data_IF_726359248377
#
_entry.id   IF_726359248377
#
_cell.length_a   1.000
_cell.length_b   1.000
_cell.length_c   1.000
_cell.angle_alpha   90.00
_cell.angle_beta   90.00
_cell.angle_gamma   90.00
#
_symmetry.space_group_name_H-M   'P 1'
#
loop_
_entity.id
_entity.type
_entity.pdbx_description
1 polymer ?
#
# COMPACT_ATOMS: atom_id res chain seq x y z
N UNK A 1 16.62 -27.01 -10.06
CA UNK A 1 17.42 -25.29 -10.31
C UNK A 1 16.36 -24.08 -9.88
N UNK A 2 16.87 -23.11 -9.24
CA UNK A 2 15.89 -21.86 -8.58
C UNK A 2 16.45 -21.45 -10.49
N UNK A 3 14.71 -20.64 -10.81
CA UNK A 3 15.32 -20.06 -11.91
C UNK A 3 15.42 -18.41 -11.90
N UNK A 4 16.39 -17.92 -12.81
CA UNK A 4 16.64 -16.32 -12.68
C UNK A 4 15.54 -15.46 -12.40
N UNK A 5 14.67 -15.82 -12.20
CA UNK A 5 13.01 -14.95 -11.50
C UNK A 5 12.52 -15.17 -10.88
N UNK A 6 12.81 -16.59 -9.46
CA UNK A 6 13.19 -16.37 -8.51
C UNK A 6 13.96 -15.98 -7.49
N UNK A 7 15.18 -16.03 -8.09
CA UNK A 7 16.11 -15.12 -7.44
C UNK A 7 16.00 -13.54 -7.49
N UNK A 8 15.58 -13.23 -8.61
CA UNK A 8 15.15 -11.32 -8.75
C UNK A 8 13.51 -11.34 -7.79
N UNK A 9 13.14 -11.86 -7.78
CA UNK A 9 11.52 -12.18 -6.82
C UNK A 9 12.74 -12.36 -5.36
N UNK A 10 13.32 -12.82 -5.04
CA UNK A 10 13.97 -13.40 -3.76
C UNK A 10 14.59 -11.26 -3.35
N UNK A 11 15.29 -11.55 -3.82
CA UNK A 11 16.31 -10.09 -3.94
C UNK A 11 15.13 -8.82 -3.81
N UNK A 12 14.12 -8.94 -4.68
CA UNK A 12 13.03 -7.71 -4.68
C UNK A 12 13.04 -8.01 -3.28
N UNK A 13 12.33 -9.14 -2.81
CA UNK A 13 11.75 -8.92 -1.62
C UNK A 13 12.15 -8.26 -0.55
N UNK A 14 13.68 -8.73 -0.40
CA UNK A 14 15.00 -8.21 0.50
C UNK A 14 14.91 -7.27 1.08
N UNK A 15 14.74 -6.23 -0.56
CA UNK A 15 14.53 -4.86 -0.28
C UNK A 15 13.24 -4.43 0.08
N UNK A 16 12.60 -4.78 0.25
CA UNK A 16 11.20 -3.98 0.58
C UNK A 16 11.05 -4.45 2.38
N UNK A 17 12.10 -6.02 2.42
CA UNK A 17 12.05 -6.22 4.07
C UNK A 17 13.00 -5.33 4.42
N UNK A 18 13.91 -4.70 3.91
CA UNK A 18 15.08 -3.93 4.61
C UNK A 18 14.04 -3.15 4.86
N UNK A 19 13.03 -2.15 4.31
CA UNK A 19 12.10 -0.83 4.38
C UNK A 19 11.39 -1.21 5.80
N UNK A 20 10.74 -2.86 5.86
CA UNK A 20 9.99 -2.86 7.03
C UNK A 20 10.32 -3.17 8.12
N UNK A 21 11.86 -3.66 8.27
CA UNK A 21 12.88 -3.81 9.40
C UNK A 21 13.29 -2.60 9.78
N UNK A 22 13.71 -1.66 8.51
CA UNK A 22 13.59 0.22 9.32
C UNK A 22 12.70 0.58 10.44
N UNK A 23 11.44 0.44 9.66
CA UNK A 23 10.47 0.97 10.12
C UNK A 23 9.98 0.41 11.41
N UNK A 24 10.14 -1.35 11.46
CA UNK A 24 10.09 -1.69 12.92
C UNK A 24 10.99 -1.43 13.50
N UNK A 25 12.30 -0.96 13.86
CA UNK A 25 13.18 -0.14 14.90
C UNK A 25 13.08 1.20 15.31
N UNK A 26 12.60 1.77 14.27
CA UNK A 26 11.61 3.37 14.34
C UNK A 26 10.40 3.02 15.13
N UNK A 27 9.71 2.21 15.04
CA UNK A 27 8.55 2.13 16.02
C UNK A 27 8.47 0.92 16.96
N UNK A 28 9.65 0.70 17.46
CA UNK A 28 10.32 0.14 19.12
C UNK A 28 9.39 -1.50 18.83
N UNK A 29 9.40 -1.79 17.48
CA UNK A 29 9.05 -3.54 17.25
C UNK A 29 7.11 -3.36 17.39
N UNK A 30 6.47 -2.23 17.40
CA UNK A 30 5.35 -1.94 17.32
C UNK A 30 4.57 -2.32 15.33
N UNK A 31 4.51 -3.79 15.41
CA UNK A 31 4.53 -4.28 14.12
C UNK A 31 2.74 -3.77 13.62
N UNK A 32 1.67 -3.72 14.00
CA UNK A 32 0.29 -2.90 13.58
C UNK A 32 1.11 -1.45 13.20
N UNK A 33 1.89 -0.73 13.97
CA UNK A 33 2.38 1.09 13.41
C UNK A 33 2.92 0.77 12.34
N UNK A 34 3.81 -0.48 12.28
CA UNK A 34 4.93 -0.54 11.01
C UNK A 34 3.54 -0.78 9.69
N UNK A 35 2.67 -1.72 9.96
CA UNK A 35 1.32 -1.99 9.14
C UNK A 35 0.71 -0.92 8.21
N UNK A 36 1.01 -0.27 9.67
CA UNK A 36 -0.06 1.62 9.41
C UNK A 36 0.50 2.18 8.07
N UNK A 37 1.60 2.96 8.64
CA UNK A 37 2.03 3.00 7.71
C UNK A 37 2.80 2.80 6.21
N UNK A 38 3.24 1.67 6.04
CA UNK A 38 2.80 0.71 4.76
C UNK A 38 1.78 0.46 4.11
N UNK A 39 0.54 0.01 4.68
CA UNK A 39 -0.71 0.44 4.37
C UNK A 39 -1.18 1.74 3.62
N UNK A 40 -0.71 2.92 4.53
CA UNK A 40 -1.18 4.01 3.69
C UNK A 40 -0.07 4.55 2.79
N UNK A 41 1.05 4.04 2.72
CA UNK A 41 1.96 4.37 1.14
C UNK A 41 1.33 3.53 0.33
N UNK A 42 1.14 2.07 0.50
CA UNK A 42 0.57 1.19 -0.28
C UNK A 42 -0.79 2.13 -1.50
N UNK A 43 -1.92 2.33 -0.12
CA UNK A 43 -3.29 3.04 -0.87
C UNK A 43 -2.41 4.75 -1.42
N UNK A 44 -1.95 5.25 -1.04
CA UNK A 44 -1.53 6.10 -2.07
C UNK A 44 -0.48 6.19 -3.63
N UNK A 45 -0.64 4.33 -3.73
CA UNK A 45 0.07 4.28 -5.29
C UNK A 45 1.15 4.52 -5.47
N UNK A 46 1.56 5.06 -6.61
CA UNK A 46 2.77 6.12 -7.00
C UNK A 46 2.62 7.33 -7.18
N UNK A 47 1.33 7.66 -7.23
CA UNK A 47 1.15 9.12 -7.28
C UNK A 47 0.69 10.14 -5.71
N UNK A 48 0.38 9.07 -4.72
CA UNK A 48 0.35 9.77 -3.65
C UNK A 48 1.22 8.83 -2.35
N UNK A 49 1.82 7.73 -2.90
CA UNK A 49 2.36 7.20 -1.71
C UNK A 49 3.34 8.05 -0.70
N UNK A 50 4.28 8.65 -1.09
CA UNK A 50 4.81 9.18 -0.35
C UNK A 50 4.34 10.38 0.67
N UNK A 51 3.25 11.18 0.04
CA UNK A 51 2.14 11.76 0.94
C UNK A 51 1.44 11.01 2.31
N UNK A 52 0.75 9.89 1.99
CA UNK A 52 0.35 8.85 2.76
C UNK A 52 1.35 8.35 3.47
N UNK A 53 2.61 8.33 3.17
CA UNK A 53 3.72 7.17 4.12
C UNK A 53 3.99 8.68 5.00
N UNK A 54 4.33 9.87 4.41
CA UNK A 54 4.71 10.63 5.59
C UNK A 54 3.12 11.30 6.80
N UNK A 55 2.47 11.58 6.18
CA UNK A 55 1.10 11.46 7.04
C UNK A 55 1.10 10.52 8.13
N UNK A 56 1.43 9.20 7.58
CA UNK A 56 1.50 7.90 8.55
C UNK A 56 2.27 8.20 9.77
N UNK A 57 3.37 8.18 9.23
CA UNK A 57 4.34 8.91 10.60
C UNK A 57 4.51 9.70 11.46
N UNK A 58 3.38 10.74 11.01
CA UNK A 58 3.16 12.00 11.93
C UNK A 58 1.74 11.98 12.65
N UNK A 59 1.36 10.38 12.83
CA UNK A 59 0.24 9.69 13.27
C UNK A 59 0.92 8.78 14.26
N UNK A 60 1.08 9.18 15.96
CA UNK A 60 1.33 8.00 16.68
C UNK A 60 -0.12 6.90 16.20
N UNK A 61 0.31 5.74 16.30
CA UNK A 61 -0.29 4.95 15.56
C UNK A 61 -1.84 4.63 16.98
N UNK A 62 -1.35 4.75 18.34
CA UNK A 62 -2.38 4.69 19.24
C UNK A 62 -3.41 5.54 19.54
N UNK A 63 -3.31 6.92 18.39
CA UNK A 63 -4.02 7.40 18.05
C UNK A 63 -5.30 7.29 17.17
N UNK A 64 -4.69 6.56 16.42
CA UNK A 64 -5.47 5.34 15.10
C UNK A 64 -6.39 4.64 15.93
N UNK A 65 -5.75 3.94 17.05
CA UNK A 65 -6.81 3.12 17.80
C UNK A 65 -7.75 3.70 18.76
N UNK A 66 -6.84 4.72 19.57
CA UNK A 66 -8.60 5.47 20.17
C UNK A 66 -9.13 5.78 19.47
N UNK A 67 -9.43 6.56 17.95
CA UNK A 67 -10.59 7.09 16.96
C UNK A 67 -11.00 6.48 16.52
N UNK A 68 -10.73 4.88 16.23
CA UNK A 68 -11.38 4.01 15.48
C UNK A 68 -12.88 3.50 15.79
N UNK A 69 -13.84 4.02 16.98
CA UNK A 69 -14.65 3.79 16.93
C UNK A 69 -15.98 4.38 16.07
N UNK A 70 -15.22 5.44 15.52
CA UNK A 70 -16.11 6.17 14.59
C UNK A 70 -15.27 6.42 13.38
N UNK A 71 -16.05 6.19 12.28
CA UNK A 71 -15.04 6.51 10.99
C UNK A 71 -14.79 7.78 10.58
N UNK A 72 -16.23 8.49 11.55
CA UNK A 72 -15.54 10.51 10.93
C UNK A 72 -14.44 11.07 11.70
N UNK A 73 -14.29 10.25 12.97
CA UNK A 73 -12.77 10.62 13.69
C UNK A 73 -11.53 10.07 13.08
N UNK A 74 -11.50 9.00 12.35
CA UNK A 74 -10.58 8.65 11.49
C UNK A 74 -10.28 9.15 10.29
N UNK A 75 -11.52 9.52 9.73
CA UNK A 75 -11.19 10.47 8.33
C UNK A 75 -11.36 11.74 8.65
N UNK A 76 -11.43 12.49 10.22
CA UNK A 76 -10.78 13.36 10.05
C UNK A 76 -9.35 13.76 10.44
N UNK A 77 -8.89 12.75 11.11
CA UNK A 77 -7.64 12.55 11.41
C UNK A 77 -6.61 12.51 9.95
N UNK A 78 -7.05 11.32 8.95
CA UNK A 78 -6.33 11.20 7.72
C UNK A 78 -6.54 12.42 6.75
N UNK A 79 -7.85 12.67 6.81
CA UNK A 79 -7.55 14.23 5.94
C UNK A 79 -7.10 15.24 6.10
N UNK A 80 -7.11 15.16 7.45
CA UNK A 80 -6.62 16.95 8.25
C UNK A 80 -5.09 17.04 8.20
N UNK A 81 -4.26 15.61 8.19
CA UNK A 81 -3.10 15.27 8.19
C UNK A 81 -2.96 14.91 6.83
N UNK A 82 -3.11 15.44 5.97
CA UNK A 82 -3.07 15.34 4.45
C UNK A 82 -3.32 16.88 3.43
N UNK A 83 -3.63 17.93 4.32
CA UNK A 83 -4.55 19.16 4.37
C UNK A 83 -5.46 19.13 3.33
N UNK A 84 -6.59 17.97 3.57
CA UNK A 84 -7.83 18.13 2.48
C UNK A 84 -8.74 19.14 3.09
N UNK A 85 -8.87 19.64 4.28
CA UNK A 85 -9.66 20.42 5.21
C UNK A 85 -9.62 21.53 5.48
N UNK A 86 -8.50 22.46 4.76
CA UNK A 86 -8.71 23.74 4.49
C UNK A 86 -9.51 24.75 3.68
N UNK A 87 -10.19 25.38 4.33
CA UNK A 87 -11.28 26.52 4.07
C UNK A 87 -10.91 26.92 2.49
N UNK A 88 -12.23 27.24 1.72
CA UNK A 88 -13.39 27.44 2.17
C UNK A 88 -13.70 26.04 1.71
N UNK A 89 -14.94 25.25 2.67
CA UNK A 89 -15.32 23.98 2.63
C UNK A 89 -16.63 24.05 1.23
N UNK A 90 -16.49 22.66 1.33
CA UNK A 90 -17.38 22.00 -0.36
C UNK A 90 -18.78 21.45 0.11
N UNK A 91 -18.96 21.13 1.65
CA UNK A 91 -20.00 20.48 2.45
C UNK A 91 -19.97 20.76 3.30
N UNK A 92 -20.99 20.54 4.44
CA UNK A 92 -21.15 20.46 5.74
C UNK A 92 -20.37 19.33 6.28
N UNK A 93 -20.19 18.23 5.38
CA UNK A 93 -18.90 17.18 6.23
C UNK A 93 -17.72 17.48 6.05
N UNK A 94 -17.37 17.95 5.00
CA UNK A 94 -16.01 18.59 5.28
C UNK A 94 -15.72 19.25 6.44
N UNK A 95 -16.43 20.34 6.71
CA UNK A 95 -16.72 21.35 7.90
C UNK A 95 -17.12 20.43 8.94
N UNK A 96 -17.70 19.81 9.13
CA UNK A 96 -17.36 18.48 10.44
C UNK A 96 -16.13 17.47 10.53
N UNK A 97 -15.77 17.15 9.67
CA UNK A 97 -14.36 16.75 9.64
C UNK A 97 -13.24 18.25 9.95
N UNK A 98 -12.81 18.86 9.75
CA UNK A 98 -12.13 19.65 9.94
C UNK A 98 -12.44 20.56 11.45
N UNK A 99 -13.71 20.63 11.58
CA UNK A 99 -13.86 20.53 13.51
C UNK A 99 -13.27 19.82 14.34
N UNK A 100 -13.27 18.26 13.99
CA UNK A 100 -13.17 17.18 14.52
C UNK A 100 -11.26 17.17 14.30
N UNK A 101 -10.82 17.28 13.76
CA UNK A 101 -9.70 17.37 13.07
C UNK A 101 -9.10 18.23 13.88
N UNK A 102 -9.18 19.76 13.54
CA UNK A 102 -9.16 20.99 14.71
C UNK A 102 -8.84 20.88 16.10
N UNK A 103 -9.59 20.27 16.35
CA UNK A 103 -9.53 19.39 18.25
C UNK A 103 -8.16 18.65 18.84
N UNK A 104 -8.18 17.11 17.40
CA UNK A 104 -7.81 16.23 17.80
C UNK A 104 -6.13 16.71 17.45
N UNK A 105 -6.07 18.15 16.62
CA UNK A 105 -4.74 18.35 16.69
C UNK A 105 -4.00 19.25 17.64
N UNK A 106 -5.09 19.64 17.89
CA UNK A 106 -4.47 20.54 19.58
C UNK A 106 -4.66 19.29 20.42
N UNK A 107 -5.37 18.41 21.12
CA UNK A 107 -5.70 17.53 22.13
C UNK A 107 -4.50 16.48 21.79
N UNK A 108 -3.99 15.90 20.63
CA UNK A 108 -2.66 15.37 20.60
C UNK A 108 -1.40 16.01 20.33
N UNK A 109 -1.43 17.04 20.48
CA UNK A 109 -0.15 17.95 19.44
C UNK A 109 0.19 17.50 18.51
N UNK A 110 -0.50 17.14 17.26
CA UNK A 110 -0.25 16.84 16.21
C UNK A 110 0.79 17.73 15.45
N UNK A 111 1.66 17.11 14.62
CA UNK A 111 2.57 18.35 13.86
C UNK A 111 1.79 18.48 13.02
N UNK A 112 2.31 20.18 12.48
CA UNK A 112 1.95 20.13 10.77
C UNK A 112 1.62 19.04 9.80
N UNK A 113 0.89 19.31 8.83
CA UNK A 113 0.31 18.11 7.95
C UNK A 113 1.56 17.67 6.70
N UNK A 114 1.64 16.57 6.16
CA UNK A 114 2.93 15.97 5.41
C UNK A 114 3.25 16.89 4.18
N UNK A 115 4.27 17.07 4.29
CA UNK A 115 5.50 18.17 3.31
C UNK A 115 5.23 17.99 2.09
N UNK A 116 4.47 16.91 1.42
CA UNK A 116 3.79 16.70 0.50
C UNK A 116 3.20 16.99 -0.16
N UNK A 117 2.57 17.71 -1.72
CA UNK A 117 0.86 18.02 -1.65
C UNK A 117 0.24 16.28 -2.40
N UNK A 118 -0.52 16.42 -1.68
CA UNK A 118 -1.50 15.25 -2.38
C UNK A 118 -1.93 15.93 -3.76
N UNK A 119 -2.21 14.82 -4.52
CA UNK A 119 -2.09 15.33 -6.16
C UNK A 119 -3.65 14.20 -6.03
N UNK A 120 -4.53 15.15 -7.46
CA UNK A 120 -5.66 14.38 -7.83
C UNK A 120 -5.49 14.70 -9.23
N UNK A 121 -4.84 14.98 -9.93
CA UNK A 121 -4.70 14.92 -11.16
C UNK A 121 -4.33 14.13 -11.47
N UNK A 122 -4.94 13.72 -13.07
CA UNK A 122 -4.44 12.41 -14.15
C UNK A 122 -4.89 11.11 -13.40
N UNK A 123 -5.22 11.16 -11.92
CA UNK A 123 -6.33 10.03 -11.09
C UNK A 123 -7.77 9.77 -12.15
N UNK A 124 -7.86 8.53 -12.03
CA UNK A 124 -9.51 8.16 -12.02
C UNK A 124 -9.95 8.44 -10.47
N UNK A 125 -11.58 8.58 -10.82
CA UNK A 125 -12.42 9.12 -9.32
C UNK A 125 -12.01 8.18 -8.28
N UNK A 126 -12.32 6.71 -8.40
CA UNK A 126 -11.96 5.22 -7.81
C UNK A 126 -10.41 5.46 -6.87
N UNK A 127 -9.29 6.28 -7.72
CA UNK A 127 -8.24 6.48 -6.99
C UNK A 127 -8.03 7.86 -6.46
N UNK A 128 -9.19 8.77 -6.46
CA UNK A 128 -9.38 9.54 -5.40
C UNK A 128 -8.64 9.60 -3.89
N UNK A 129 -7.36 10.62 -3.23
CA UNK A 129 -6.99 10.38 -2.18
C UNK A 129 -8.31 10.41 -1.12
N UNK A 130 -9.22 10.92 -1.67
CA UNK A 130 -10.50 11.01 -0.44
C UNK A 130 -10.95 9.91 -0.59
N UNK A 131 -11.15 8.90 -1.45
CA UNK A 131 -11.53 7.61 -1.64
C UNK A 131 -10.44 6.80 -1.02
N UNK A 132 -9.50 7.02 -1.54
CA UNK A 132 -8.18 6.00 -0.27
C UNK A 132 -8.27 6.16 0.66
N UNK A 133 -8.18 7.12 1.55
CA UNK A 133 -8.29 7.50 3.12
C UNK A 133 -9.92 7.31 3.50
N UNK A 134 -10.34 7.35 2.74
CA UNK A 134 -12.00 6.48 3.44
C UNK A 134 -12.23 5.32 4.11
N UNK A 135 -11.57 4.77 2.64
CA UNK A 135 -11.62 3.19 2.73
C UNK A 135 -10.43 2.68 3.48
N UNK A 136 -9.14 3.09 3.58
CA UNK A 136 -8.03 3.16 4.59
C UNK A 136 -8.83 3.24 6.06
N UNK A 137 -9.53 4.62 7.04
CA UNK A 137 -10.27 4.68 7.85
C UNK A 137 -10.97 3.68 8.02
N UNK A 138 -12.05 2.66 7.06
CA UNK A 138 -12.98 2.02 7.29
C UNK A 138 -12.48 0.50 7.49
N UNK A 139 -11.16 0.09 7.43
CA UNK A 139 -10.58 -1.31 7.24
C UNK A 139 -9.69 -1.02 9.27
N UNK A 140 -9.12 -0.14 9.15
CA UNK A 140 -9.15 0.24 10.65
C UNK A 140 -9.95 0.02 11.68
N UNK A 141 -11.28 0.79 11.38
CA UNK A 141 -12.73 0.70 12.37
C UNK A 141 -12.87 -0.81 12.11
N UNK A 142 -12.67 -1.54 11.38
CA UNK A 142 -13.56 -2.75 11.23
C UNK A 142 -12.74 -4.39 11.68
N UNK A 143 -11.52 -3.57 11.51
CA UNK A 143 -10.73 -4.97 12.05
C UNK A 143 -9.81 -4.61 13.20
N UNK A 144 -10.17 -4.93 14.32
CA UNK A 144 -9.02 -4.76 15.42
C UNK A 144 -8.05 -5.59 15.11
N UNK A 145 -6.24 -5.32 15.51
CA UNK A 145 -5.57 -5.99 15.56
C UNK A 145 -5.51 -6.53 14.04
N UNK A 146 -4.91 -5.40 12.95
CA UNK A 146 -5.39 -5.60 11.81
C UNK A 146 -3.68 -6.70 11.13
N UNK A 147 -2.82 -6.47 11.91
CA UNK A 147 -1.56 -7.25 11.39
C UNK A 147 -1.95 -8.84 12.22
N UNK A 148 -2.51 -8.88 13.33
CA UNK A 148 -2.12 -10.09 13.75
C UNK A 148 -3.64 -11.05 12.99
N UNK A 149 -4.25 -9.98 12.45
CA UNK A 149 -5.51 -10.72 11.71
C UNK A 149 -4.69 -11.05 10.24
N UNK A 150 -3.64 -9.93 9.39
CA UNK A 150 -3.37 -10.32 8.40
C UNK A 150 -2.34 -11.59 8.10
N UNK A 151 -0.94 -11.34 9.50
CA UNK A 151 -0.35 -12.58 9.44
C UNK A 151 -0.55 -14.37 9.93
N UNK A 152 -2.01 -14.10 10.04
CA UNK A 152 -2.52 -15.41 10.60
C UNK A 152 -3.60 -15.71 9.63
N UNK A 153 -3.44 -14.85 8.33
CA UNK A 153 -4.34 -15.98 6.68
C UNK A 153 -3.24 -17.07 6.52
N UNK A 154 -3.89 -18.29 5.94
CA UNK A 154 -3.50 -19.06 5.22
C UNK A 154 -3.18 -18.57 3.55
N UNK A 155 -4.12 -18.12 3.14
CA UNK A 155 -4.40 -17.76 1.74
C UNK A 155 -5.04 -16.59 1.22
N UNK A 156 -4.22 -15.51 0.16
CA UNK A 156 -4.40 -14.10 -0.71
C UNK A 156 -6.07 -13.96 -0.33
N UNK A 157 -7.12 -14.57 -0.20
CA UNK A 157 -8.51 -14.95 -1.04
C UNK A 157 -9.25 -14.85 0.58
N UNK A 158 -8.79 -15.30 1.91
CA UNK A 158 -9.28 -15.15 3.41
C UNK A 158 -8.38 -14.01 3.28
N UNK A 159 -6.87 -13.54 3.06
CA UNK A 159 -6.73 -12.23 3.10
C UNK A 159 -7.49 -10.84 2.46
N UNK A 160 -8.02 -11.35 1.80
CA UNK A 160 -8.49 -9.92 0.93
C UNK A 160 -10.58 -9.50 1.90
N UNK A 161 -10.72 -10.62 2.48
CA UNK A 161 -11.81 -10.59 3.22
C UNK A 161 -12.03 -9.48 4.45
N UNK A 162 -10.42 -9.46 4.98
CA UNK A 162 -10.17 -8.25 5.81
C UNK A 162 -10.28 -6.75 5.26
N UNK A 163 -10.21 -6.97 3.94
CA UNK A 163 -10.08 -5.63 3.48
C UNK A 163 -11.27 -5.06 2.36
N UNK A 164 -12.20 -6.37 2.75
CA UNK A 164 -13.68 -6.39 1.71
C UNK A 164 -14.30 -4.55 2.48
N UNK A 165 -14.01 -3.85 2.33
CA UNK A 165 -15.02 -2.49 2.89
C UNK A 165 -15.51 -1.62 1.63
N UNK A 166 -16.11 -0.37 2.09
CA UNK A 166 -16.80 0.51 1.40
C UNK A 166 -15.99 1.19 2.11
N UNK A 167 -16.02 2.39 1.47
CA UNK A 167 -15.49 4.34 2.44
C UNK A 167 -17.33 4.36 2.67
N UNK A 168 -16.83 5.20 3.99
CA UNK A 168 -18.16 5.87 4.70
C UNK A 168 -19.22 6.35 4.15
N UNK A 169 -20.31 6.19 4.29
CA UNK A 169 -21.61 6.63 3.37
C UNK A 169 -21.87 7.60 2.80
N UNK A 170 -21.25 8.71 3.26
CA UNK A 170 -20.86 10.18 2.66
C UNK A 170 -20.32 10.05 1.20
N UNK A 171 -19.17 9.07 0.68
CA UNK A 171 -18.36 8.81 -0.40
C UNK A 171 -19.47 8.21 -1.14
N UNK A 172 -20.42 7.60 -1.09
CA UNK A 172 -21.53 6.63 -1.84
C UNK A 172 -21.94 7.65 -3.25
N UNK A 173 -22.25 8.49 -2.82
CA UNK A 173 -22.33 9.79 -3.54
C UNK A 173 -21.67 10.82 -3.86
N UNK A 174 -19.83 10.43 -3.52
CA UNK A 174 -19.18 11.68 -3.70
C UNK A 174 -17.94 10.78 -4.42
N UNK A 175 -16.51 11.16 -5.13
CA UNK A 175 -15.39 10.96 -5.31
C UNK A 175 -14.78 12.20 -4.75
N UNK A 176 -15.02 13.68 -4.74
CA UNK A 176 -14.17 14.52 -3.88
C UNK A 176 -15.36 15.28 -2.79
N UNK A 177 -14.85 16.11 -1.87
CA UNK A 177 -15.78 16.90 -1.13
C UNK A 177 -16.66 18.03 -2.05
N UNK A 178 -18.09 18.14 -2.12
CA UNK A 178 -18.44 19.06 -2.46
C UNK A 178 -19.42 18.24 -3.85
N UNK A 179 -18.91 17.44 -4.74
CA UNK A 179 -18.99 17.21 -5.74
C UNK A 179 -20.17 15.66 -5.99
N UNK A 180 -20.91 15.98 -6.43
CA UNK A 180 -22.27 14.56 -6.15
C UNK A 180 -21.49 14.12 -7.72
N UNK A 181 -21.83 13.10 -6.98
CA UNK A 181 -21.67 11.42 -8.50
C UNK A 181 -23.12 10.63 -8.13
N UNK A 182 -22.84 9.99 -9.24
CA UNK A 182 -24.45 8.55 -9.55
C UNK A 182 -23.73 8.14 -7.96
N UNK A 183 -24.97 7.54 -7.36
CA UNK A 183 -24.54 6.72 -6.14
C UNK A 183 -24.07 5.10 -6.39
N UNK A 184 -22.99 5.17 -5.73
CA UNK A 184 -21.98 3.81 -5.86
C UNK A 184 -21.05 3.33 -4.49
N UNK A 185 -21.48 2.01 -4.29
CA UNK A 185 -20.72 1.85 -2.79
C UNK A 185 -18.88 1.90 -3.79
N UNK A 186 -18.30 2.38 -2.84
CA UNK A 186 -16.64 2.61 -3.40
C UNK A 186 -15.65 1.59 -2.08
N UNK A 187 -16.10 0.19 -3.45
CA UNK A 187 -15.48 -0.91 -2.38
C UNK A 187 -14.12 -0.70 -3.13
N UNK A 188 -12.92 -1.78 -1.97
CA UNK A 188 -11.56 -1.96 -2.47
C UNK A 188 -12.01 -3.02 -3.78
N UNK A 189 -11.23 -2.58 -5.15
CA UNK A 189 -11.48 -3.46 -5.94
C UNK A 189 -10.10 -5.03 -5.90
N UNK A 190 -10.31 -6.37 -6.27
CA UNK A 190 -9.77 -7.03 -5.92
C UNK A 190 -8.48 -6.82 -6.78
N UNK A 191 -8.45 -5.74 -8.33
CA UNK A 191 -7.02 -5.61 -9.01
C UNK A 191 -6.34 -4.45 -7.82
N UNK A 192 -6.57 -3.78 -6.99
CA UNK A 192 -6.35 -2.51 -6.19
C UNK A 192 -6.05 -3.60 -4.66
N UNK A 193 -6.26 -4.84 -4.53
CA UNK A 193 -5.59 -5.31 -3.37
C UNK A 193 -4.50 -6.15 -3.72
N UNK A 194 -4.63 -7.10 -5.13
CA UNK A 194 -3.76 -7.31 -5.69
C UNK A 194 -2.32 -6.90 -5.72
N UNK A 195 -2.89 -5.06 -5.75
CA UNK A 195 -1.60 -4.65 -5.53
C UNK A 195 -0.64 -4.33 -4.27
N UNK A 196 -1.89 -4.53 -3.44
CA UNK A 196 -1.44 -4.05 -1.75
C UNK A 196 -0.85 -5.11 -1.37
N UNK A 197 -1.41 -5.97 -1.80
CA UNK A 197 -0.87 -8.07 -1.28
C UNK A 197 0.63 -8.26 -2.11
N UNK A 198 1.13 -7.63 -3.09
CA UNK A 198 2.29 -7.79 -4.05
C UNK A 198 3.99 -6.46 -3.47
N UNK A 199 2.52 -5.41 -2.77
CA UNK A 199 3.40 -4.56 -2.94
C UNK A 199 3.47 -3.92 -1.15
N UNK A 200 2.86 -4.48 -0.24
CA UNK A 200 2.70 -4.39 0.97
C UNK A 200 2.61 -5.67 2.05
N UNK A 201 1.53 -6.32 1.83
CA UNK A 201 1.17 -7.18 2.55
C UNK A 201 1.97 -8.53 2.45
N UNK A 202 2.54 -8.98 1.63
CA UNK A 202 3.44 -9.58 1.23
C UNK A 202 5.14 -9.83 2.05
N UNK A 203 5.37 -8.66 1.94
CA UNK A 203 6.91 -7.76 1.87
C UNK A 203 6.59 -8.04 4.01
N UNK A 204 5.95 -7.56 4.12
CA UNK A 204 5.71 -7.66 5.95
C UNK A 204 4.99 -9.13 6.45
N UNK A 205 4.68 -9.90 5.96
CA UNK A 205 4.15 -11.44 5.79
C UNK A 205 5.68 -12.21 5.99
N UNK A 206 6.29 -11.77 4.70
CA UNK A 206 7.83 -12.29 4.98
C UNK A 206 9.20 -12.00 5.98
N UNK A 207 8.75 -10.33 6.26
CA UNK A 207 9.77 -9.53 7.25
C UNK A 207 8.97 -10.46 8.41
N UNK A 208 7.64 -11.16 8.78
CA UNK A 208 7.93 -11.45 10.22
C UNK A 208 8.34 -12.55 10.16
N UNK A 209 7.84 -13.50 9.05
CA UNK A 209 8.32 -14.51 9.16
C UNK A 209 9.72 -15.04 9.91
N UNK A 210 10.45 -13.97 9.03
CA UNK A 210 11.97 -14.05 9.34
C UNK A 210 12.55 -13.94 10.55
N UNK A 211 11.71 -13.07 11.45
CA UNK A 211 11.81 -12.03 12.78
C UNK A 211 11.35 -13.13 13.46
N UNK A 212 10.35 -14.08 13.50
CA UNK A 212 10.20 -15.24 14.48
C UNK A 212 10.98 -16.73 13.99
N UNK A 213 11.53 -16.36 13.16
CA UNK A 213 12.90 -17.29 12.95
C UNK A 213 11.99 -18.29 11.57
N UNK A 214 11.12 -18.31 11.33
CA UNK A 214 10.07 -19.39 10.16
C UNK A 214 10.75 -19.40 8.93
N UNK A 215 10.56 -20.09 8.13
CA UNK A 215 11.19 -20.18 6.43
C UNK A 215 10.24 -19.48 5.64
N UNK A 216 9.84 -18.10 5.57
CA UNK A 216 8.73 -17.39 4.96
C UNK A 216 9.04 -17.36 3.24
N UNK A 217 9.97 -18.27 2.83
CA UNK A 217 10.26 -18.26 1.30
C UNK A 217 9.14 -19.16 0.45
N UNK A 218 8.75 -20.26 1.11
CA UNK A 218 7.30 -20.98 0.19
C UNK A 218 5.94 -20.45 0.55
N UNK A 219 5.87 -19.52 1.76
CA UNK A 219 4.62 -18.82 1.84
C UNK A 219 4.55 -17.29 0.83
N UNK A 220 5.91 -17.02 0.68
CA UNK A 220 6.22 -16.05 -0.06
C UNK A 220 5.66 -16.17 -1.46
N UNK A 221 6.62 -17.41 -2.09
CA UNK A 221 5.79 -18.00 -3.74
C UNK A 221 4.04 -18.55 -3.42
N UNK A 222 4.34 -19.19 -2.91
CA UNK A 222 2.33 -19.63 -2.74
C UNK A 222 2.12 -18.10 -2.66
N UNK A 223 2.03 -17.38 -2.13
CA UNK A 223 0.90 -16.06 -2.05
C UNK A 223 1.15 -15.07 -3.37
N UNK A 224 2.30 -14.95 -3.86
CA UNK A 224 2.69 -14.31 -5.29
C UNK A 224 2.10 -15.08 -6.43
N UNK A 225 2.08 -16.56 -6.54
CA UNK A 225 1.88 -17.09 -7.35
C UNK A 225 0.38 -16.96 -7.61
N UNK A 226 -0.37 -16.87 -6.89
CA UNK A 226 -2.04 -16.25 -7.00
C UNK A 226 -2.08 -14.90 -7.54
N UNK A 227 -1.06 -14.12 -7.74
CA UNK A 227 -1.13 -12.92 -7.94
C UNK A 227 -1.21 -12.59 -9.29
N UNK A 228 -2.51 -12.42 -10.36
CA UNK A 228 -2.49 -12.49 -11.73
C UNK A 228 -1.00 -11.44 -12.28
N UNK A 229 -0.35 -11.48 -13.21
CA UNK A 229 0.70 -11.04 -13.61
C UNK A 229 0.44 -9.24 -13.89
N UNK A 230 1.33 -8.38 -13.80
CA UNK A 230 1.04 -6.84 -13.70
C UNK A 230 0.63 -6.65 -15.61
N UNK A 231 0.35 -5.11 -15.61
CA UNK A 231 0.10 -4.93 -16.91
C UNK A 231 0.59 -3.64 -17.39
N UNK A 232 2.33 -3.63 -17.26
CA UNK A 232 3.19 -2.50 -18.01
C UNK A 232 3.87 -2.61 -19.26
N UNK A 233 3.64 -1.40 -19.57
CA UNK A 233 4.57 -1.53 -21.06
C UNK A 233 6.08 -1.79 -21.07
N UNK A 234 6.80 -1.93 -20.36
CA UNK A 234 8.02 -2.65 -19.98
C UNK A 234 7.77 -4.10 -19.84
N UNK A 235 7.02 -4.74 -19.36
CA UNK A 235 6.57 -6.02 -19.16
C UNK A 235 5.54 -6.50 -21.00
N UNK A 236 5.37 -5.47 -21.56
CA UNK A 236 5.05 -5.90 -22.88
C UNK A 236 6.73 -6.05 -23.99
N UNK A 237 7.13 -5.17 -23.70
CA UNK A 237 8.51 -5.61 -24.19
C UNK A 237 8.64 -6.88 -23.73
N UNK A 238 9.10 -7.13 -22.89
CA UNK A 238 9.57 -8.55 -22.38
C UNK A 238 8.72 -10.07 -23.09
N UNK A 239 7.02 -9.18 -23.52
CA UNK A 239 6.04 -10.01 -23.55
C UNK A 239 6.69 -10.79 -25.44
N UNK A 240 7.48 -9.40 -25.88
CA UNK A 240 7.68 -9.58 -27.31
C UNK A 240 8.55 -10.69 -27.86
N UNK A 241 9.67 -10.94 -27.42
CA UNK A 241 10.63 -11.62 -26.61
C UNK A 241 10.49 -12.95 -25.99
N UNK A 242 8.74 -13.18 -25.93
CA UNK A 242 8.55 -14.47 -25.19
C UNK A 242 8.77 -15.24 -24.04
N UNK A 243 9.22 -14.03 -23.40
CA UNK A 243 9.64 -14.22 -21.60
C UNK A 243 8.37 -14.08 -20.97
N UNK A 244 8.03 -15.37 -20.25
CA UNK A 244 7.14 -16.05 -19.44
C UNK A 244 7.17 -15.09 -18.39
N UNK A 245 5.59 -14.79 -17.87
CA UNK A 245 5.32 -13.59 -17.10
C UNK A 245 3.93 -14.04 -16.64
N UNK A 246 3.55 -15.44 -16.00
CA UNK A 246 2.61 -16.30 -15.59
C UNK A 246 1.69 -15.28 -14.59
N UNK A 247 2.47 -14.57 -13.65
CA UNK A 247 2.07 -14.15 -12.17
C UNK A 247 3.21 -13.22 -12.09
N UNK A 248 2.57 -12.49 -10.65
CA UNK A 248 2.96 -11.98 -9.86
C UNK A 248 5.42 -12.28 -9.79
N UNK A 249 5.06 -13.29 -9.38
CA UNK A 249 6.26 -13.61 -9.22
C UNK A 249 7.16 -12.95 -10.63
N UNK A 250 7.04 -13.73 -11.83
CA UNK A 250 7.34 -13.61 -13.19
C UNK A 250 6.99 -12.28 -13.55
N UNK A 251 6.13 -11.48 -13.38
CA UNK A 251 6.07 -9.87 -13.67
C UNK A 251 7.06 -9.11 -13.17
N UNK A 252 7.19 -9.37 -11.40
CA UNK A 252 7.54 -8.16 -10.38
C UNK A 252 9.34 -8.32 -10.78
N UNK A 253 9.83 -9.39 -11.01
CA UNK A 253 11.25 -9.81 -11.52
C UNK A 253 11.66 -9.87 -12.69
N UNK A 254 10.43 -9.59 -13.73
CA UNK A 254 11.06 -8.62 -14.66
C UNK A 254 11.31 -7.24 -14.61
N UNK A 255 10.24 -6.83 -14.02
CA UNK A 255 10.16 -5.07 -13.37
C UNK A 255 11.72 -4.99 -12.91
N UNK A 256 12.04 -6.04 -11.49
CA UNK A 256 13.38 -5.62 -10.68
C UNK A 256 14.06 -5.46 -11.97
N UNK A 257 14.75 -6.82 -12.36
CA UNK A 257 15.66 -6.79 -13.21
C UNK A 257 15.75 -5.80 -14.22
N UNK A 258 14.55 -5.25 -14.87
CA UNK A 258 14.71 -3.86 -16.00
C UNK A 258 15.52 -2.86 -15.02
N UNK A 259 14.72 -2.59 -14.32
CA UNK A 259 14.96 -1.36 -12.89
C UNK A 259 16.20 -1.36 -12.60
N UNK A 260 16.87 -2.64 -11.90
CA UNK A 260 18.04 -2.41 -11.19
C UNK A 260 19.59 -2.76 -11.96
N UNK A 261 18.54 -3.50 -12.94
CA UNK A 261 20.03 -4.63 -14.30
C UNK A 261 19.95 -3.30 -15.41
N UNK A 262 18.79 -3.51 -16.06
CA UNK A 262 18.86 -3.23 -17.30
C UNK A 262 19.01 -1.43 -17.62
N UNK A 263 18.68 -0.84 -16.62
CA UNK A 263 18.40 0.84 -17.11
C UNK A 263 19.96 1.39 -16.33
N UNK A 264 20.54 0.99 -15.55
CA UNK A 264 22.11 1.14 -15.10
C UNK A 264 23.00 0.66 -15.95
N UNK A 265 22.76 -0.32 -16.38
CA UNK A 265 23.70 -0.79 -17.55
C UNK A 265 24.58 -2.03 -16.93
N UNK A 266 24.24 -2.92 -15.68
CA UNK A 266 24.96 -3.37 -14.51
C UNK A 266 25.04 -4.90 -15.47
N UNK A 267 25.09 -4.95 -16.86
CA UNK A 267 24.74 -6.77 -17.46
C UNK A 267 26.05 -7.55 -16.86
N UNK A 268 27.03 -7.38 -16.58
CA UNK A 268 27.86 -7.78 -15.52
C UNK A 268 27.54 -8.69 -14.48
N UNK A 269 26.76 -7.85 -14.11
CA UNK A 269 26.94 -8.14 -12.47
C UNK A 269 25.01 -9.31 -12.72
N UNK A 270 24.38 -9.29 -13.75
CA UNK A 270 23.08 -9.78 -13.68
C UNK A 270 23.50 -11.08 -14.56
N UNK A 271 22.61 -12.10 -14.00
CA UNK A 271 22.68 -13.40 -13.96
C UNK A 271 22.51 -13.56 -15.89
N UNK A 272 21.21 -12.59 -15.91
CA UNK A 272 20.58 -12.90 -17.45
C UNK A 272 21.60 -12.20 -18.44
N UNK A 273 22.61 -11.07 -18.37
CA UNK A 273 23.12 -10.60 -18.83
C UNK A 273 24.52 -11.31 -19.20
N UNK A 274 25.74 -12.13 -17.98
CA UNK A 274 26.26 -12.92 -18.06
C UNK A 274 26.17 -14.06 -18.79
N UNK A 275 25.12 -14.49 -18.42
CA UNK A 275 24.70 -15.83 -20.25
C UNK A 275 24.54 -15.35 -21.08
N UNK A 276 24.04 -14.43 -21.50
CA UNK A 276 24.00 -13.77 -23.18
C UNK A 276 25.51 -13.31 -23.60
N UNK A 277 26.50 -12.77 -22.50
CA UNK A 277 27.71 -12.73 -22.96
C UNK A 277 28.37 -13.49 -22.72
N UNK A 278 28.08 -14.63 -22.28
CA UNK A 278 29.21 -16.02 -21.80
C UNK A 278 28.55 -16.84 -24.06
N UNK A 279 27.56 -16.67 -24.28
CA UNK A 279 27.05 -17.53 -25.69
C UNK A 279 27.27 -16.34 -27.06
N UNK A 280 27.70 -15.29 -26.45
CA UNK A 280 28.66 -14.63 -28.01
C UNK A 280 29.81 -14.37 -27.92
#
# INVERSE_FOLDING_TARGET
MVSFQDRLFVERMEQRVGEVRFLLKQMKNDWEAVLFVMLSKGFGLNCNGLAFYQMALQIPFKRVLQLREDPLHLEALFFGQLGLLDPPYKSSYQEELHTQYSYFKTKYMLEATAKSKVQFARLRPANFPTIRMAQLAQIYVKTPALFDAVVRQTTPKACYSLFSTAASAYWTTHFNFGLKSKPQLKKISSSFFDLLLINTLIPIRFAYAKYTGQSGETSLFEWAETVPAEKNRILNTFKKYQIPQLNAVGSQSLLHLYKNYCIPKKCLSCQVGFELMKSS
#
